data_IF_938011541020
#
_entry.id   IF_938011541020
#
_cell.length_a   1.000
_cell.length_b   1.000
_cell.length_c   1.000
_cell.angle_alpha   90.00
_cell.angle_beta   90.00
_cell.angle_gamma   90.00
#
_symmetry.space_group_name_H-M   'P 1'
#
loop_
_entity.id
_entity.type
_entity.pdbx_description
1 polymer ?
#
# COMPACT_ATOMS: atom_id res chain seq x y z
N UNK A 1 -18.20 -1.38 0.91
CA UNK A 1 -17.55 -0.97 2.02
C UNK A 1 -17.36 0.38 1.77
N UNK A 2 -18.01 1.46 2.55
CA UNK A 2 -18.17 2.79 2.71
C UNK A 2 -16.68 3.72 2.71
N UNK A 3 -16.33 4.78 2.12
CA UNK A 3 -15.39 5.17 2.39
C UNK A 3 -14.99 5.57 4.00
N UNK A 4 -16.49 5.70 4.55
CA UNK A 4 -16.49 6.37 6.00
C UNK A 4 -16.28 5.28 6.98
N UNK A 5 -16.15 3.81 6.67
CA UNK A 5 -15.68 2.97 7.34
C UNK A 5 -14.75 2.70 8.19
N UNK A 6 -13.16 2.88 7.33
CA UNK A 6 -12.15 2.52 6.86
C UNK A 6 -11.36 3.55 8.20
N UNK A 7 -11.37 3.24 8.87
CA UNK A 7 -10.42 3.54 10.35
C UNK A 7 -8.68 3.44 9.41
N UNK A 8 -7.94 4.79 9.39
CA UNK A 8 -6.20 4.64 8.90
C UNK A 8 -5.68 5.98 9.71
N UNK A 9 -4.43 5.47 9.89
CA UNK A 9 -3.44 6.20 10.53
C UNK A 9 -2.84 7.38 9.16
N UNK A 10 -2.95 6.96 8.39
CA UNK A 10 -1.87 7.61 7.38
C UNK A 10 -1.76 6.43 5.84
N UNK A 11 -2.11 7.47 5.12
CA UNK A 11 -1.98 6.83 3.32
C UNK A 11 -0.62 6.71 3.06
N UNK A 12 0.16 6.05 2.18
CA UNK A 12 1.48 5.85 1.31
C UNK A 12 1.05 6.00 0.12
N UNK A 13 1.33 7.27 -0.71
CA UNK A 13 1.32 7.15 -2.29
C UNK A 13 2.97 6.79 -2.61
N UNK A 14 2.64 5.62 -3.55
CA UNK A 14 4.04 4.97 -3.98
C UNK A 14 4.04 5.72 -5.41
N UNK A 15 5.22 5.43 -5.92
CA UNK A 15 5.89 6.10 -7.31
C UNK A 15 5.16 4.97 -8.40
N UNK A 16 4.29 4.57 -8.14
CA UNK A 16 3.26 3.67 -9.88
C UNK A 16 2.37 4.56 -9.93
N UNK A 17 1.30 4.38 -10.70
CA UNK A 17 0.19 5.07 -11.45
C UNK A 17 -0.53 5.49 -10.28
N UNK A 18 -0.77 7.22 -10.60
CA UNK A 18 -1.44 7.96 -9.39
C UNK A 18 -2.78 7.42 -9.41
N UNK A 19 -3.39 6.93 -8.47
CA UNK A 19 -4.59 6.30 -8.60
C UNK A 19 -5.88 7.50 -9.47
N UNK A 20 -6.72 6.81 -10.09
CA UNK A 20 -7.60 7.46 -10.60
C UNK A 20 -8.96 7.06 -10.57
N UNK A 21 -9.12 5.59 -9.93
CA UNK A 21 -10.84 5.28 -8.89
C UNK A 21 -11.16 6.00 -8.00
N UNK A 22 -12.11 6.13 -7.65
CA UNK A 22 -12.40 6.91 -6.73
C UNK A 22 -12.75 6.31 -5.35
N UNK A 23 -12.21 5.12 -5.25
CA UNK A 23 -12.12 4.89 -4.00
C UNK A 23 -10.81 5.17 -3.32
N UNK A 24 -9.53 4.71 -3.94
CA UNK A 24 -8.09 5.24 -3.87
C UNK A 24 -7.44 6.49 -3.81
N UNK A 25 -8.54 7.14 -4.79
CA UNK A 25 -8.36 8.48 -4.39
C UNK A 25 -8.88 9.52 -3.52
N UNK A 26 -10.25 8.91 -3.45
CA UNK A 26 -10.63 9.62 -1.91
C UNK A 26 -10.24 9.14 -0.81
N UNK A 27 -9.65 8.04 -0.45
CA UNK A 27 -8.39 7.79 0.87
C UNK A 27 -7.29 8.49 0.73
N UNK A 28 -7.19 8.90 -0.34
CA UNK A 28 -5.93 9.54 -0.37
C UNK A 28 -6.04 11.37 -0.11
N UNK A 29 -6.82 12.01 0.03
CA UNK A 29 -7.58 13.22 -0.36
C UNK A 29 -7.61 13.21 1.35
N UNK A 30 -8.70 12.19 1.83
CA UNK A 30 -9.02 12.07 3.10
C UNK A 30 -8.27 11.61 4.21
N UNK A 31 -7.10 11.50 3.97
CA UNK A 31 -5.80 10.88 4.83
C UNK A 31 -5.67 12.02 5.94
N UNK A 32 -5.35 11.10 6.69
CA UNK A 32 -5.29 12.47 8.48
C UNK A 32 -3.76 12.70 8.15
N UNK A 33 -2.89 11.69 7.32
CA UNK A 33 -1.61 11.50 6.95
C UNK A 33 -1.42 10.97 5.83
N UNK A 34 -0.50 12.06 4.81
CA UNK A 34 0.05 11.64 3.49
C UNK A 34 1.58 11.52 3.62
N UNK A 35 2.11 10.61 2.90
CA UNK A 35 3.34 9.95 2.80
C UNK A 35 3.47 10.00 1.67
N UNK A 36 4.60 10.52 0.84
CA UNK A 36 4.80 10.52 -0.64
C UNK A 36 6.11 9.73 -0.88
N UNK A 37 6.12 8.60 -1.21
CA UNK A 37 7.41 8.01 -1.94
C UNK A 37 8.24 8.65 -3.36
N UNK A 38 9.39 9.43 -2.66
CA UNK A 38 10.03 10.06 -3.32
C UNK A 38 9.22 10.38 -5.01
N UNK A 39 9.95 10.43 -5.89
CA UNK A 39 8.89 11.14 -7.33
C UNK A 39 7.41 11.29 -7.07
N UNK A 40 6.67 10.36 -6.49
CA UNK A 40 5.39 10.49 -6.45
C UNK A 40 4.68 11.27 -5.84
N UNK A 41 5.73 12.22 -5.39
CA UNK A 41 5.30 13.92 -4.09
C UNK A 41 5.20 14.58 -5.18
N UNK A 42 6.40 14.58 -6.46
CA UNK A 42 6.01 15.51 -7.76
C UNK A 42 4.50 15.60 -7.97
N UNK A 43 3.65 14.41 -8.46
CA UNK A 43 2.42 14.09 -9.23
C UNK A 43 1.52 14.53 -8.10
N UNK A 44 1.86 14.27 -6.91
CA UNK A 44 0.75 14.78 -6.09
C UNK A 44 0.77 16.10 -5.71
N UNK A 45 1.85 17.22 -5.61
CA UNK A 45 2.11 18.63 -5.95
C UNK A 45 1.16 19.32 -6.86
N UNK A 46 1.57 18.41 -8.37
CA UNK A 46 1.44 19.34 -9.31
C UNK A 46 -0.54 18.97 -9.23
N UNK A 47 -1.12 17.79 -8.69
CA UNK A 47 -2.55 17.94 -8.92
C UNK A 47 -2.58 19.01 -7.73
N UNK A 48 -2.12 19.94 -6.74
CA UNK A 48 -2.80 21.20 -6.21
C UNK A 48 -2.49 20.31 -4.35
N UNK A 49 -2.17 18.74 -3.93
CA UNK A 49 -1.99 18.58 -3.15
C UNK A 49 -0.48 18.86 -2.16
N UNK A 50 -0.61 18.59 -0.59
CA UNK A 50 0.73 19.10 -0.14
C UNK A 50 0.94 17.50 0.96
N UNK A 51 1.80 17.09 0.43
CA UNK A 51 2.15 15.85 1.47
C UNK A 51 2.59 15.94 2.97
N UNK A 52 2.76 15.31 4.16
CA UNK A 52 2.57 15.90 5.38
C UNK A 52 4.07 15.22 4.94
N UNK A 53 4.89 14.33 4.60
CA UNK A 53 6.26 13.58 4.55
C UNK A 53 6.58 13.17 2.82
N UNK A 54 8.04 13.25 2.93
CA UNK A 54 8.43 12.70 1.42
C UNK A 54 9.57 12.09 1.91
N UNK A 55 9.38 10.45 1.18
CA UNK A 55 10.43 9.82 1.94
C UNK A 55 10.66 8.84 0.43
N UNK A 56 12.49 8.66 0.78
CA UNK A 56 13.01 7.85 -0.56
C UNK A 56 14.79 8.63 -0.29
N UNK A 57 15.30 8.01 -1.47
CA UNK A 57 16.80 8.32 -1.96
C UNK A 57 16.97 9.79 -2.36
N UNK A 58 15.68 10.44 -3.06
CA UNK A 58 15.84 11.91 -3.49
C UNK A 58 15.63 11.43 -4.98
N UNK A 59 16.24 10.60 -6.19
CA UNK A 59 16.56 10.68 -6.83
C UNK A 59 15.83 10.57 -8.21
N UNK A 60 14.21 10.58 -7.91
CA UNK A 60 13.40 10.46 -8.51
C UNK A 60 12.24 11.95 -8.18
N UNK A 61 12.73 12.53 -7.03
CA UNK A 61 11.88 14.03 -6.86
C UNK A 61 12.67 14.62 -7.31
N UNK A 62 12.36 15.46 -8.27
CA UNK A 62 12.48 17.33 -8.76
C UNK A 62 12.75 17.95 -7.86
N UNK A 63 14.26 18.54 -8.16
CA UNK A 63 15.11 19.30 -7.51
C UNK A 63 14.44 21.02 -6.55
N UNK A 64 13.29 21.37 -7.74
CA UNK A 64 12.23 22.49 -7.28
C UNK A 64 11.41 21.71 -6.16
N UNK A 65 11.07 20.91 -6.08
CA UNK A 65 10.15 19.99 -5.07
C UNK A 65 11.11 19.91 -3.74
N UNK A 66 12.66 18.91 -3.81
CA UNK A 66 13.25 18.74 -2.73
C UNK A 66 13.89 19.88 -2.00
N UNK A 67 13.84 20.89 -2.61
CA UNK A 67 14.12 22.11 -2.06
C UNK A 67 13.44 22.85 -1.24
N UNK A 68 11.91 23.21 -1.98
CA UNK A 68 10.44 23.71 -1.57
C UNK A 68 10.45 23.02 -0.30
N UNK A 69 10.24 21.42 -0.32
CA UNK A 69 9.80 20.90 0.74
C UNK A 69 10.53 19.69 1.56
N UNK A 70 11.93 20.37 1.85
CA UNK A 70 13.29 19.56 2.30
C UNK A 70 12.83 19.83 4.06
N UNK A 71 12.14 20.30 4.51
CA UNK A 71 11.77 20.21 6.17
C UNK A 71 10.95 18.84 6.07
N UNK A 72 10.11 18.60 5.18
CA UNK A 72 9.33 17.19 5.62
C UNK A 72 9.72 16.19 4.26
N UNK A 73 10.90 16.45 3.92
CA UNK A 73 11.56 15.50 3.14
C UNK A 73 12.90 14.40 3.78
N UNK A 74 12.64 13.33 4.05
CA UNK A 74 13.13 12.29 5.01
C UNK A 74 14.33 11.62 3.67
N UNK A 75 15.33 12.18 3.33
CA UNK A 75 16.45 11.27 2.68
C UNK A 75 16.71 10.09 3.75
N UNK A 76 16.39 9.10 2.90
CA UNK A 76 17.03 7.87 3.51
C UNK A 76 17.66 6.91 2.18
N UNK A 77 19.25 6.53 2.12
CA UNK A 77 19.98 6.10 1.75
C UNK A 77 20.11 4.79 1.03
N UNK A 78 19.38 4.01 2.43
CA UNK A 78 19.52 2.48 2.29
C UNK A 78 19.05 2.34 0.83
N UNK A 79 19.76 1.60 0.06
CA UNK A 79 19.64 0.97 -1.13
C UNK A 79 19.02 -0.55 -1.12
N UNK A 80 18.71 -1.22 0.14
CA UNK A 80 18.68 -2.80 0.64
C UNK A 80 17.14 -2.70 0.27
N UNK A 81 16.02 -1.65 0.63
CA UNK A 81 14.80 -1.32 0.72
C UNK A 81 14.06 -0.42 0.11
N UNK A 82 13.32 -0.45 -0.65
CA UNK A 82 12.66 0.32 -1.30
C UNK A 82 11.75 1.24 -0.67
N UNK A 83 11.39 2.44 -1.30
CA UNK A 83 10.53 3.42 -0.75
C UNK A 83 9.50 2.95 -0.23
N UNK A 84 8.83 2.28 -0.54
CA UNK A 84 7.53 1.88 0.20
C UNK A 84 7.94 1.12 1.81
N UNK A 85 8.76 0.27 1.42
CA UNK A 85 9.47 -0.49 3.24
C UNK A 85 9.52 0.86 4.22
N UNK A 86 10.61 1.59 3.54
CA UNK A 86 11.02 3.03 4.37
C UNK A 86 10.10 3.65 4.49
N UNK A 87 9.28 4.20 4.25
CA UNK A 87 7.87 5.19 4.75
C UNK A 87 6.89 4.32 5.56
N UNK A 88 6.82 2.64 5.44
CA UNK A 88 5.84 2.10 6.85
C UNK A 88 6.77 1.43 7.68
N UNK A 89 8.12 2.04 7.59
CA UNK A 89 9.05 1.75 8.96
C UNK A 89 8.75 3.55 9.45
N UNK A 90 8.92 4.27 8.92
CA UNK A 90 8.64 5.68 9.33
C UNK A 90 7.38 6.16 10.35
N UNK A 91 6.64 5.23 9.29
CA UNK A 91 5.02 5.75 9.87
C UNK A 91 5.01 4.73 11.12
N UNK A 92 5.50 3.18 11.11
CA UNK A 92 5.33 2.71 12.13
C UNK A 92 6.65 2.95 13.73
N UNK A 93 7.15 3.82 13.65
CA UNK A 93 7.87 4.66 14.65
C UNK A 93 7.33 5.68 15.13
N UNK A 94 6.09 6.53 14.20
CA UNK A 94 5.57 7.12 15.07
C UNK A 94 4.10 6.72 15.50
N UNK A 95 4.00 5.25 15.61
CA UNK A 95 2.88 4.76 16.48
C UNK A 95 1.47 4.68 14.86
N UNK A 96 2.05 4.97 14.28
CA UNK A 96 0.94 4.92 12.75
C UNK A 96 0.86 3.47 12.43
N UNK A 97 -0.07 2.72 12.36
CA UNK A 97 -0.07 1.06 12.36
C UNK A 97 -1.11 1.11 11.09
N UNK A 98 -2.14 1.76 10.92
CA UNK A 98 -2.97 1.31 10.14
C UNK A 98 -2.95 2.00 8.88
N UNK A 99 -2.67 1.45 7.72
CA UNK A 99 -1.60 2.17 6.78
C UNK A 99 -2.47 1.42 5.41
N UNK A 100 -2.85 2.88 5.16
CA UNK A 100 -3.22 2.08 3.13
C UNK A 100 -2.27 2.65 2.28
N UNK A 101 -2.57 1.71 1.63
CA UNK A 101 -1.01 1.97 0.35
C UNK A 101 -1.60 2.25 -0.76
N UNK A 102 -1.53 3.31 -1.72
CA UNK A 102 -2.22 4.12 -2.58
C UNK A 102 -0.99 4.08 -4.04
N UNK A 103 -1.19 3.56 -5.55
CA UNK A 103 0.06 4.26 -6.17
C UNK A 103 1.02 3.25 -6.46
N UNK A 104 0.62 1.86 -5.91
CA UNK A 104 2.08 0.99 -5.53
C UNK A 104 1.99 0.24 -6.81
N UNK A 105 1.19 0.59 -7.83
CA UNK A 105 1.39 -0.79 -8.89
C UNK A 105 1.28 0.22 -10.65
N UNK A 106 1.08 -0.22 -11.70
CA UNK A 106 0.47 0.06 -12.88
C UNK A 106 2.23 0.77 -13.86
N UNK A 107 3.09 0.57 -12.99
CA UNK A 107 4.07 0.89 -14.27
C UNK A 107 5.17 -0.24 -14.31
N UNK A 108 6.05 -0.83 -13.23
CA UNK A 108 7.01 -1.49 -13.80
C UNK A 108 6.26 -2.89 -12.43
N UNK A 109 6.51 -3.99 -13.31
CA UNK A 109 5.56 -5.18 -13.04
C UNK A 109 6.96 -5.51 -11.90
N UNK A 110 8.14 -5.62 -12.55
CA UNK A 110 8.96 -6.24 -11.35
C UNK A 110 8.88 -5.21 -9.61
N UNK A 111 8.65 -3.92 -9.46
CA UNK A 111 8.00 -3.16 -8.95
C UNK A 111 6.54 -3.56 -8.05
N UNK A 112 5.78 -3.71 -8.88
CA UNK A 112 4.61 -4.14 -8.74
C UNK A 112 4.38 -5.42 -7.78
N UNK A 113 5.17 -6.56 -8.13
CA UNK A 113 5.04 -7.66 -7.76
C UNK A 113 5.85 -7.84 -6.30
N UNK A 114 6.96 -7.17 -6.61
CA UNK A 114 8.14 -6.38 -4.80
C UNK A 114 7.26 -5.65 -4.20
N UNK A 115 6.41 -4.41 -4.37
CA UNK A 115 5.48 -4.06 -3.38
C UNK A 115 4.11 -5.15 -2.57
N UNK A 116 3.27 -5.63 -3.58
CA UNK A 116 2.49 -6.73 -3.24
C UNK A 116 3.46 -7.82 -2.47
N UNK A 117 4.19 -8.46 -2.63
CA UNK A 117 5.26 -9.29 -1.61
C UNK A 117 5.54 -8.83 -0.35
N UNK A 118 5.71 -7.73 0.18
CA UNK A 118 6.29 -6.73 0.69
C UNK A 118 4.86 -6.76 2.21
N UNK A 119 3.64 -6.89 1.59
CA UNK A 119 2.68 -6.62 2.70
C UNK A 119 2.39 -7.32 3.26
N UNK A 120 3.27 -8.77 3.76
CA UNK A 120 3.60 -9.86 4.18
C UNK A 120 4.40 -9.69 5.45
N UNK A 121 5.56 -9.36 4.94
CA UNK A 121 6.66 -8.01 5.97
C UNK A 121 5.85 -6.98 6.68
N UNK A 122 5.08 -6.02 6.40
CA UNK A 122 4.51 -5.35 6.84
C UNK A 122 3.50 -5.39 7.83
N UNK A 123 3.11 -6.37 7.23
CA UNK A 123 1.59 -7.16 8.77
C UNK A 123 2.84 -8.17 10.19
N UNK A 124 3.89 -8.83 9.50
CA UNK A 124 4.45 -9.21 10.14
C UNK A 124 5.44 -8.24 11.57
N UNK A 125 5.81 -6.77 10.96
CA UNK A 125 5.79 -5.89 11.11
C UNK A 125 5.64 -5.17 12.49
N UNK A 126 3.77 -5.43 12.14
CA UNK A 126 2.99 -5.01 13.18
C UNK A 126 1.91 -3.71 12.38
N UNK A 127 2.22 -3.85 11.72
CA UNK A 127 1.27 -2.55 10.44
C UNK A 127 0.01 -3.46 10.22
N UNK A 128 -1.33 -2.69 10.30
CA UNK A 128 -2.50 -3.11 9.77
C UNK A 128 -2.54 -2.03 8.21
N UNK A 129 -1.80 -2.97 7.09
CA UNK A 129 -2.15 -2.59 5.93
C UNK A 129 -2.67 -3.00 4.98
N UNK A 130 -3.15 -2.40 4.09
CA UNK A 130 -4.28 -2.45 2.84
C UNK A 130 -3.20 -1.81 1.75
N UNK A 131 -3.15 -2.50 0.64
CA UNK A 131 -2.74 -1.79 -0.58
C UNK A 131 -4.25 -1.72 -1.47
N UNK A 132 -4.71 -0.73 -2.00
CA UNK A 132 -5.43 -0.21 -2.77
C UNK A 132 -5.46 0.63 -4.14
N UNK A 133 -6.04 -0.40 -5.40
CA UNK A 133 -5.48 0.01 -6.56
C UNK A 133 -7.08 0.07 -7.35
N UNK A 134 -6.68 0.91 -8.57
CA UNK A 134 -7.81 1.53 -9.28
C UNK A 134 -8.66 -0.31 -9.93
N UNK A 135 -7.94 -1.68 -9.30
CA UNK A 135 -9.12 -2.49 -10.04
C UNK A 135 -9.59 -3.65 -8.28
N UNK A 136 -8.98 -2.87 -7.86
CA UNK A 136 -9.35 -4.01 -6.40
C UNK A 136 -8.15 -3.57 -5.09
N UNK A 137 -7.97 -4.35 -3.99
CA UNK A 137 -7.45 -4.26 -2.56
C UNK A 137 -6.47 -5.49 -2.33
N UNK A 138 -5.55 -5.24 -2.03
CA UNK A 138 -4.90 -6.48 -0.89
C UNK A 138 -4.67 -6.23 0.37
N UNK A 139 -5.06 -7.18 0.77
CA UNK A 139 -5.06 -7.44 2.10
C UNK A 139 -3.93 -8.35 2.82
N UNK A 140 -3.33 -8.34 3.66
CA UNK A 140 -1.99 -9.16 3.99
C UNK A 140 -2.93 -10.20 5.19
N UNK A 141 -3.11 -11.59 5.15
CA UNK A 141 -3.58 -12.26 6.35
C UNK A 141 -2.48 -13.66 7.18
N UNK A 142 -3.06 -13.47 8.21
CA UNK A 142 -2.66 -14.99 8.87
C UNK A 142 -3.32 -15.07 9.86
N UNK A 143 -3.85 -16.89 9.90
CA UNK A 143 -3.99 -16.99 11.32
C UNK A 143 -5.90 -17.18 10.30
N UNK A 144 -6.67 -16.83 11.24
CA UNK A 144 -8.16 -17.16 11.34
C UNK A 144 -8.63 -15.23 10.63
N UNK A 145 -9.74 -15.21 9.95
CA UNK A 145 -9.83 -13.63 9.23
C UNK A 145 -11.30 -14.26 8.96
N UNK A 146 -12.23 -13.01 8.93
CA UNK A 146 -13.28 -12.65 8.71
C UNK A 146 -13.47 -11.43 7.46
N UNK A 147 -13.72 -11.37 6.71
CA UNK A 147 -14.24 -10.46 5.50
C UNK A 147 -14.87 -10.16 5.05
N UNK A 148 -15.76 -9.03 5.01
CA UNK A 148 -17.06 -8.33 4.74
C UNK A 148 -16.43 -8.58 3.25
N UNK A 149 -17.90 -9.35 2.72
CA UNK A 149 -18.13 -9.94 1.30
C UNK A 149 -19.49 -9.39 0.97
N UNK A 150 -19.37 -9.48 -0.79
CA UNK A 150 -20.81 -9.59 -1.03
C UNK A 150 -21.08 -10.76 -2.36
N UNK A 151 -22.17 -11.43 -2.14
CA UNK A 151 -22.24 -12.40 -3.31
C UNK A 151 -22.04 -11.99 -4.78
N UNK A 152 -21.14 -12.55 -5.20
CA UNK A 152 -20.35 -12.63 -6.70
C UNK A 152 -18.91 -11.66 -6.42
N UNK A 153 -18.59 -11.56 -5.57
CA UNK A 153 -17.23 -10.42 -4.96
C UNK A 153 -16.19 -11.76 -5.72
N UNK A 154 -15.26 -11.33 -6.50
CA UNK A 154 -13.90 -12.11 -6.99
C UNK A 154 -12.91 -12.16 -6.02
N UNK A 155 -12.61 -13.10 -5.69
CA UNK A 155 -11.58 -13.03 -4.46
C UNK A 155 -10.19 -14.23 -5.19
N UNK A 156 -9.47 -13.50 -4.76
CA UNK A 156 -7.68 -14.04 -5.64
C UNK A 156 -6.58 -14.43 -3.99
N UNK A 157 -6.18 -15.65 -3.98
CA UNK A 157 -5.37 -15.65 -2.80
C UNK A 157 -4.03 -16.05 -3.23
N UNK A 158 -3.26 -15.45 -2.64
CA UNK A 158 -1.51 -15.44 -2.82
C UNK A 158 -0.88 -16.36 -1.84
N UNK A 159 -0.54 -17.28 -1.41
CA UNK A 159 0.08 -18.41 -0.84
C UNK A 159 1.49 -17.73 -0.78
N UNK A 160 1.92 -17.63 0.66
CA UNK A 160 2.54 -16.92 0.81
C UNK A 160 3.35 -18.09 2.35
N UNK A 161 3.58 -19.45 1.76
CA UNK A 161 4.15 -20.41 2.62
C UNK A 161 2.73 -20.65 3.56
N UNK A 162 1.84 -20.34 4.00
CA UNK A 162 0.39 -20.94 4.90
C UNK A 162 0.14 -22.30 3.98
N UNK A 163 -0.12 -23.04 5.51
CA UNK A 163 -0.71 -24.40 5.32
C UNK A 163 -2.03 -24.22 5.92
N UNK A 164 -3.04 -25.48 6.02
CA UNK A 164 -4.22 -25.76 6.35
C UNK A 164 -5.09 -25.06 6.04
N UNK A 165 -5.12 -24.24 4.75
CA UNK A 165 -5.74 -23.29 3.80
C UNK A 165 -7.57 -24.03 4.00
N UNK A 166 -8.00 -23.04 4.64
CA UNK A 166 -9.61 -23.23 4.36
C UNK A 166 -10.37 -22.11 4.49
N UNK A 167 -11.67 -22.01 3.39
CA UNK A 167 -12.84 -21.01 3.74
C UNK A 167 -13.91 -21.08 3.48
N UNK A 168 -15.02 -20.77 4.31
CA UNK A 168 -16.30 -20.65 4.06
C UNK A 168 -16.50 -19.63 3.31
N UNK A 169 -17.99 -20.03 2.44
CA UNK A 169 -18.39 -18.79 1.44
C UNK A 169 -18.19 -18.89 0.30
N UNK A 170 -16.92 -19.53 -0.42
CA UNK A 170 -16.72 -19.55 -1.14
C UNK A 170 -17.13 -20.33 -2.39
N UNK A 171 -17.05 -20.07 -3.74
CA UNK A 171 -17.84 -21.06 -4.43
C UNK A 171 -16.87 -21.88 -5.14
N UNK A 172 -15.58 -21.94 -5.10
CA UNK A 172 -14.59 -23.14 -5.13
C UNK A 172 -14.30 -23.43 -4.04
N UNK A 173 -14.07 -24.73 -3.34
CA UNK A 173 -13.49 -24.34 -1.30
C UNK A 173 -11.86 -24.26 -2.32
N UNK A 174 -11.37 -23.88 -0.82
CA UNK A 174 -10.07 -23.69 -0.71
C UNK A 174 -9.41 -24.62 0.06
N UNK A 175 -8.28 -25.20 -0.47
CA UNK A 175 -7.33 -26.02 -0.22
C UNK A 175 -6.14 -25.89 -0.32
N UNK A 176 -4.96 -26.79 0.37
CA UNK A 176 -3.83 -26.09 0.37
C UNK A 176 -3.49 -25.97 -1.24
N UNK A 177 -2.50 -25.40 -1.73
CA UNK A 177 -1.75 -25.17 -2.76
C UNK A 177 -0.40 -24.95 -3.43
N UNK A 178 0.64 -25.55 -4.03
CA UNK A 178 1.72 -25.25 -3.88
C UNK A 178 2.09 -24.08 -4.82
N UNK A 179 1.19 -23.78 -5.96
CA UNK A 179 1.27 -22.40 -6.54
C UNK A 179 1.49 -21.53 -6.17
N UNK A 180 2.09 -20.23 -6.89
CA UNK A 180 1.73 -19.01 -5.99
C UNK A 180 0.31 -18.70 -5.44
N UNK A 181 -0.22 -18.43 -6.65
CA UNK A 181 -1.39 -17.91 -6.72
C UNK A 181 -2.77 -18.87 -7.06
N UNK A 182 -3.93 -18.74 -6.84
CA UNK A 182 -5.29 -19.52 -6.78
C UNK A 182 -6.08 -18.21 -6.93
N UNK A 183 -7.02 -18.09 -8.00
CA UNK A 183 -8.23 -17.57 -8.29
C UNK A 183 -9.57 -18.30 -8.68
#
# INVERSE_FOLDING_TARGET
MKVNDIDMDAVILGNGEYPTHSMPETMLIMAPYVVCCDGSADEHIRRGFTPDAIIGDGDSLSPENKERFRTIFHQIDDQETNDQTKAVHFLLDQGKKTIILVGATGKREDHTLGNISLLIDYMKAGAQVTMLTDHGMFIPASGRNCFKSYPGQQISIFNFNATGLRADGLVYPLSDFSNWWQG
#
